data_IF_493338714215
#
_entry.id   IF_493338714215
#
_cell.length_a   1.000
_cell.length_b   1.000
_cell.length_c   1.000
_cell.angle_alpha   90.00
_cell.angle_beta   90.00
_cell.angle_gamma   90.00
#
_symmetry.space_group_name_H-M   'P 1'
#
loop_
_entity.id
_entity.type
_entity.pdbx_description
1 polymer ?
#
# COMPACT_ATOMS: atom_id res chain seq x y z
N UNK A 1 -6.12 -9.18 4.70
CA UNK A 1 -5.48 -9.46 6.02
C UNK A 1 -3.97 -9.10 6.71
N UNK A 2 -3.06 -9.47 5.12
CA UNK A 2 -2.07 -10.14 5.00
C UNK A 2 -1.39 -8.45 4.90
N UNK A 3 -2.06 -7.88 3.81
CA UNK A 3 -0.84 -6.69 3.26
C UNK A 3 -0.74 -5.29 4.80
N UNK A 4 -2.08 -4.90 5.31
CA UNK A 4 -2.02 -3.76 6.62
C UNK A 4 -0.71 -4.45 7.44
N UNK A 5 -0.78 -6.14 7.68
CA UNK A 5 0.05 -6.40 8.68
C UNK A 5 1.70 -6.07 8.38
N UNK A 6 1.69 -6.55 6.83
CA UNK A 6 2.97 -6.24 6.73
C UNK A 6 3.86 -5.02 6.32
N UNK A 7 2.64 -4.28 5.95
CA UNK A 7 3.32 -2.47 5.96
C UNK A 7 3.86 -2.07 7.57
N UNK A 8 2.92 -2.25 8.16
CA UNK A 8 3.09 -2.10 9.55
C UNK A 8 4.40 -3.00 10.36
N UNK A 9 4.70 -4.42 10.14
CA UNK A 9 5.49 -5.07 10.70
C UNK A 9 6.92 -5.08 9.83
N UNK A 10 6.76 -4.95 8.61
CA UNK A 10 7.72 -4.69 7.73
C UNK A 10 8.27 -3.37 7.44
N UNK A 11 7.56 -2.48 7.25
CA UNK A 11 8.22 -0.88 7.10
C UNK A 11 7.52 0.03 8.10
N UNK A 12 7.20 -0.22 9.09
CA UNK A 12 6.74 0.42 10.43
C UNK A 12 5.65 1.35 9.57
N UNK A 13 4.65 1.45 8.94
CA UNK A 13 4.05 2.07 8.31
C UNK A 13 2.65 1.32 8.90
N UNK A 14 1.84 2.54 10.15
CA UNK A 14 0.73 2.39 10.75
C UNK A 14 -0.41 1.73 9.37
N UNK A 15 -0.74 1.23 9.14
CA UNK A 15 -1.67 0.63 8.46
C UNK A 15 -2.71 0.48 8.77
N UNK A 16 -4.21 0.35 8.77
CA UNK A 16 -5.50 -0.57 8.95
C UNK A 16 -6.04 -1.09 7.93
N UNK A 17 -7.11 -2.29 8.06
CA UNK A 17 -7.65 -2.63 7.01
C UNK A 17 -8.51 -1.48 6.67
N UNK A 18 -9.05 -0.83 7.16
CA UNK A 18 -10.23 0.66 6.82
C UNK A 18 -9.56 1.44 6.14
N UNK A 19 -8.46 1.73 5.87
CA UNK A 19 -6.91 2.67 5.41
C UNK A 19 -7.01 2.18 4.27
N UNK A 20 -6.59 0.53 3.96
CA UNK A 20 -6.79 0.05 2.64
C UNK A 20 -7.79 -0.21 1.73
N UNK A 21 -8.85 -0.19 2.62
CA UNK A 21 -10.35 0.12 1.72
C UNK A 21 -10.80 1.54 1.58
N UNK A 22 -10.29 2.15 2.07
CA UNK A 22 -10.54 3.46 1.20
C UNK A 22 -9.75 4.14 0.06
N UNK A 23 -8.26 3.17 0.38
CA UNK A 23 -7.88 3.42 -0.90
C UNK A 23 -8.09 2.77 -2.09
N UNK A 24 -8.43 1.52 -2.18
CA UNK A 24 -9.17 0.88 -3.03
C UNK A 24 -10.25 1.42 -3.34
N UNK A 25 -10.88 1.84 -2.37
CA UNK A 25 -12.04 2.72 -3.19
C UNK A 25 -12.15 4.17 -3.73
N UNK A 26 -11.10 4.49 -3.73
CA UNK A 26 -10.30 6.15 -4.23
C UNK A 26 -10.76 7.25 -3.45
N UNK A 27 -11.24 6.71 -2.18
CA UNK A 27 -11.97 7.92 -1.16
C UNK A 27 -10.35 8.66 -0.33
N UNK A 28 -9.01 7.64 -0.17
CA UNK A 28 -8.13 8.22 0.26
C UNK A 28 -6.98 8.45 -0.70
N UNK A 29 -6.05 9.25 -0.75
CA UNK A 29 -4.67 9.11 -1.65
C UNK A 29 -3.72 7.96 -1.24
N UNK A 30 -2.88 7.86 -1.73
CA UNK A 30 -1.91 6.31 -1.35
C UNK A 30 -0.57 7.48 -1.29
N UNK A 31 0.35 7.82 -0.35
CA UNK A 31 1.48 8.60 0.02
C UNK A 31 2.48 7.96 -1.36
N UNK A 32 3.78 8.87 -1.47
CA UNK A 32 4.82 7.84 -1.77
C UNK A 32 5.09 6.51 -1.13
N UNK A 33 5.52 6.90 0.40
CA UNK A 33 6.22 6.07 1.02
C UNK A 33 5.08 4.66 1.45
N UNK A 34 4.08 5.00 1.44
CA UNK A 34 3.30 3.65 1.26
C UNK A 34 3.10 2.79 0.15
N UNK A 35 2.81 3.78 -1.18
CA UNK A 35 3.55 3.35 -2.39
C UNK A 35 4.49 2.24 -2.64
N UNK A 36 6.15 2.71 -2.46
CA UNK A 36 7.12 2.13 -2.47
C UNK A 36 6.81 0.63 -1.52
N UNK A 37 6.66 0.64 -0.21
CA UNK A 37 5.87 -0.35 0.24
C UNK A 37 5.06 -1.38 0.11
N UNK A 38 3.86 -1.24 -0.39
CA UNK A 38 2.85 -1.46 -1.36
C UNK A 38 3.83 -2.80 -2.47
N UNK A 39 4.79 -1.68 -3.03
CA UNK A 39 5.32 -2.15 -4.56
C UNK A 39 6.47 -3.62 -3.61
N UNK A 40 7.10 -3.19 -2.86
CA UNK A 40 7.82 -4.41 -2.15
C UNK A 40 6.92 -5.44 -1.69
N UNK A 41 6.02 -5.06 -0.91
CA UNK A 41 5.68 -6.28 -0.39
C UNK A 41 4.73 -7.16 -1.45
N UNK A 42 4.22 -6.84 -2.46
CA UNK A 42 3.52 -7.47 -3.71
C UNK A 42 3.81 -7.57 -4.45
N UNK A 43 6.06 -7.45 -4.48
CA UNK A 43 7.15 -7.77 -5.45
C UNK A 43 6.77 -7.00 -7.02
N UNK A 44 5.98 -5.82 -7.20
CA UNK A 44 5.76 -5.09 -8.24
C UNK A 44 6.29 -3.81 -7.85
N UNK A 45 7.24 -3.11 -9.38
CA UNK A 45 7.87 -2.09 -9.33
C UNK A 45 6.96 -1.03 -9.37
N UNK A 46 7.35 0.15 -9.19
CA UNK A 46 6.34 1.40 -8.64
C UNK A 46 5.75 1.59 -10.38
N UNK A 47 6.74 1.07 -11.36
CA UNK A 47 6.12 1.55 -13.12
C UNK A 47 5.07 0.62 -12.92
N UNK A 48 4.83 -0.39 -12.56
CA UNK A 48 3.18 -1.23 -12.86
C UNK A 48 2.27 -0.55 -12.27
N UNK A 49 1.74 0.99 -11.39
CA UNK A 49 0.96 1.65 -10.86
C UNK A 49 0.78 2.34 -12.03
N UNK A 50 1.59 2.45 -12.76
CA UNK A 50 1.45 3.79 -13.98
C UNK A 50 1.13 3.16 -15.68
N UNK A 51 0.92 2.21 -15.13
CA UNK A 51 0.52 0.86 -16.62
C UNK A 51 -1.14 1.26 -16.60
N UNK A 52 -1.65 2.06 -17.81
CA UNK A 52 -2.59 2.29 -17.89
C UNK A 52 -2.74 0.94 -18.96
#
# INVERSE_FOLDING_TARGET
MELAAAMCVDHKIKMQRATISHIESGDRAVKDKEILAFCDILNVSPNWLFKK
#
